data_IF_983235816190
#
_entry.id   IF_983235816190
#
_cell.length_a   1.000
_cell.length_b   1.000
_cell.length_c   1.000
_cell.angle_alpha   90.00
_cell.angle_beta   90.00
_cell.angle_gamma   90.00
#
_symmetry.space_group_name_H-M   'P 1'
#
loop_
_entity.id
_entity.type
_entity.pdbx_description
1 polymer ?
#
# COMPACT_ATOMS: atom_id res chain seq x y z
N UNK A 1 2.92 -23.46 40.19
CA UNK A 1 2.67 -23.50 38.50
C UNK A 1 2.25 -22.11 38.06
N UNK A 2 3.18 -21.05 38.19
CA UNK A 2 2.45 -19.56 37.54
C UNK A 2 2.98 -19.61 35.92
N UNK A 3 1.27 -19.63 35.19
CA UNK A 3 0.97 -19.43 34.16
C UNK A 3 1.95 -17.82 33.91
N UNK A 4 2.77 -17.60 33.07
CA UNK A 4 3.84 -16.67 32.51
C UNK A 4 2.35 -15.75 31.68
N UNK A 5 1.37 -15.43 31.63
CA UNK A 5 0.41 -14.68 30.63
C UNK A 5 1.80 -13.74 29.86
N UNK A 6 2.06 -14.28 28.17
CA UNK A 6 2.68 -13.65 27.38
C UNK A 6 2.12 -12.09 27.60
N UNK A 7 2.62 -11.08 27.80
CA UNK A 7 2.03 -9.91 27.26
C UNK A 7 1.90 -9.73 26.19
N UNK A 8 1.03 -10.03 25.57
CA UNK A 8 0.84 -9.21 23.93
C UNK A 8 1.05 -7.87 23.74
N UNK A 9 2.30 -7.62 23.26
CA UNK A 9 2.71 -6.47 22.77
C UNK A 9 1.45 -5.90 21.98
N UNK A 10 0.93 -4.55 22.75
CA UNK A 10 -0.15 -4.08 21.51
C UNK A 10 0.40 -3.75 20.40
N UNK A 11 -0.63 -4.33 19.26
CA UNK A 11 -0.49 -4.19 17.75
C UNK A 11 0.20 -2.52 17.47
N UNK A 12 1.20 -2.22 16.87
CA UNK A 12 1.20 -0.90 16.55
C UNK A 12 0.31 -0.58 15.71
N UNK A 13 0.39 1.07 16.20
CA UNK A 13 -0.89 1.75 14.77
C UNK A 13 -0.35 1.67 13.82
N UNK A 14 -1.27 1.47 12.65
CA UNK A 14 -1.66 0.85 11.14
C UNK A 14 -2.34 1.63 10.66
N UNK A 15 -1.65 2.39 9.46
CA UNK A 15 -3.23 3.00 8.44
C UNK A 15 -2.86 2.67 7.33
N UNK A 16 -3.34 2.30 6.19
CA UNK A 16 -3.26 1.87 5.12
C UNK A 16 -3.25 2.85 3.57
N UNK A 17 -3.03 2.69 3.12
CA UNK A 17 -2.80 3.74 1.76
C UNK A 17 -2.85 2.95 0.28
N UNK A 18 -4.33 3.18 -0.38
CA UNK A 18 -4.25 2.55 -1.40
C UNK A 18 -4.01 3.79 -2.56
N UNK A 19 -3.27 3.22 -3.28
CA UNK A 19 -2.69 3.89 -4.39
C UNK A 19 -3.83 3.97 -5.42
N UNK A 20 -4.73 4.72 -6.00
CA UNK A 20 -5.49 4.71 -7.06
C UNK A 20 -5.02 6.04 -7.89
N UNK A 21 -3.71 6.47 -8.29
CA UNK A 21 -3.57 7.37 -9.09
C UNK A 21 -3.10 7.54 -10.47
N UNK A 22 -2.65 6.31 -11.18
CA UNK A 22 -2.53 5.76 -12.15
C UNK A 22 -3.01 6.19 -13.38
N UNK A 23 -2.35 6.48 -14.37
CA UNK A 23 -3.17 6.81 -15.95
C UNK A 23 -2.98 4.96 -16.53
N UNK A 24 -4.59 4.40 -16.48
CA UNK A 24 -4.46 3.13 -17.42
C UNK A 24 -4.65 3.61 -18.60
N UNK A 25 -3.33 3.90 -19.17
CA UNK A 25 -3.19 4.60 -20.62
C UNK A 25 -3.11 3.18 -21.42
N UNK A 26 -2.74 2.14 -21.11
CA UNK A 26 -2.71 0.96 -22.00
C UNK A 26 -4.03 -0.11 -21.76
N UNK A 27 -4.56 0.29 -20.98
CA UNK A 27 -6.55 -0.28 -21.00
C UNK A 27 -7.27 0.28 -21.40
N UNK A 28 -7.31 1.56 -21.77
CA UNK A 28 -8.28 2.83 -22.08
C UNK A 28 -9.47 2.47 -21.24
N UNK A 29 -9.67 1.94 -20.04
CA UNK A 29 -10.24 2.38 -18.91
C UNK A 29 -9.66 2.05 -17.72
N UNK A 30 -10.46 3.00 -16.62
CA UNK A 30 -9.79 3.01 -15.30
C UNK A 30 -9.95 1.74 -14.71
N UNK A 31 -8.31 1.55 -14.48
CA UNK A 31 -8.21 0.02 -13.77
C UNK A 31 -9.21 -0.18 -12.29
N UNK A 32 -8.85 0.99 -11.51
CA UNK A 32 -9.85 0.75 -10.40
C UNK A 32 -11.28 0.35 -10.27
N UNK A 33 -11.82 0.46 -11.36
CA UNK A 33 -13.41 0.99 -11.42
C UNK A 33 -13.56 -0.56 -12.28
N UNK A 34 -12.53 -1.62 -12.74
CA UNK A 34 -12.55 -3.05 -13.59
C UNK A 34 -13.38 -4.18 -12.57
N UNK A 35 -14.37 -4.71 -12.97
CA UNK A 35 -14.78 -6.11 -12.24
C UNK A 35 -14.15 -6.73 -11.89
N UNK A 36 -13.77 -7.44 -11.10
CA UNK A 36 -12.90 -8.86 -10.75
C UNK A 36 -13.98 -9.54 -9.69
N UNK A 37 -14.77 -10.69 -10.50
CA UNK A 37 -15.51 -11.76 -9.50
C UNK A 37 -16.86 -10.69 -9.13
N UNK A 38 -17.37 -9.49 -9.93
CA UNK A 38 -18.66 -8.85 -9.74
C UNK A 38 -18.17 -7.70 -8.84
N UNK A 39 -16.99 -7.37 -8.19
CA UNK A 39 -16.55 -6.67 -7.38
C UNK A 39 -15.23 -5.11 -8.19
N UNK A 40 -15.57 -3.49 -8.21
CA UNK A 40 -14.49 -3.23 -8.53
C UNK A 40 -13.40 -3.43 -7.61
N UNK A 41 -12.05 -3.56 -8.90
CA UNK A 41 -10.30 -3.76 -8.26
C UNK A 41 -10.67 -2.70 -6.91
N UNK A 42 -10.55 -1.36 -7.22
CA UNK A 42 -10.36 -0.69 -6.26
C UNK A 42 -10.90 -1.10 -4.18
N UNK A 43 -12.51 -1.52 -4.87
CA UNK A 43 -13.27 -1.91 -3.59
C UNK A 43 -12.99 -3.11 -3.11
N UNK A 44 -12.28 -3.98 -3.42
CA UNK A 44 -11.80 -4.98 -3.14
C UNK A 44 -10.34 -4.99 -2.35
N UNK A 45 -9.28 -4.17 -2.88
CA UNK A 45 -7.80 -4.07 -2.24
C UNK A 45 -8.33 -3.30 -0.85
N UNK A 46 -9.43 -1.95 -1.01
CA UNK A 46 -9.54 -1.73 0.33
C UNK A 46 -10.43 -2.30 1.61
N UNK A 47 -11.19 -3.78 0.69
CA UNK A 47 -12.10 -4.54 1.53
C UNK A 47 -10.93 -5.31 2.62
N UNK A 48 -9.89 -5.86 1.93
CA UNK A 48 -8.51 -6.57 1.92
C UNK A 48 -7.82 -5.64 3.03
N UNK A 49 -7.57 -4.55 2.75
CA UNK A 49 -6.89 -3.48 3.81
C UNK A 49 -7.76 -3.66 5.23
N UNK A 50 -8.54 -3.43 4.98
CA UNK A 50 -10.16 -3.25 6.07
C UNK A 50 -9.73 -4.16 7.39
N UNK A 51 -9.39 -5.40 6.72
CA UNK A 51 -9.07 -6.73 7.65
C UNK A 51 -7.91 -6.52 8.66
N UNK A 52 -6.74 -5.25 8.15
CA UNK A 52 -5.31 -5.15 9.01
C UNK A 52 -5.99 -3.70 9.66
N UNK A 53 -6.28 -2.74 9.87
CA UNK A 53 -7.12 -1.46 9.87
C UNK A 53 -7.75 -0.98 9.80
N UNK A 54 -8.99 -0.34 10.66
CA UNK A 54 -10.03 0.66 10.52
C UNK A 54 -9.84 2.15 9.82
N UNK A 55 -8.34 1.77 9.90
CA UNK A 55 -7.79 3.52 8.99
C UNK A 55 -6.97 3.14 7.18
N UNK A 56 -8.45 3.20 6.64
CA UNK A 56 -7.80 3.08 5.36
C UNK A 56 -8.31 4.33 4.35
N UNK A 57 -7.24 4.55 3.61
CA UNK A 57 -7.22 5.89 2.95
C UNK A 57 -6.73 5.58 1.06
N UNK A 58 -7.83 6.31 0.35
CA UNK A 58 -7.50 5.79 -0.94
C UNK A 58 -6.55 7.04 -1.48
N UNK A 59 -5.55 7.02 -2.15
CA UNK A 59 -5.19 8.30 -2.33
C UNK A 59 -5.18 8.12 -3.96
N UNK A 60 -5.69 9.39 -4.07
CA UNK A 60 -6.14 9.67 -5.74
C UNK A 60 -6.50 10.88 -6.20
N UNK A 61 -6.79 11.38 -7.47
CA UNK A 61 -6.73 12.49 -7.75
C UNK A 61 -8.44 12.68 -8.21
N UNK A 62 -9.07 11.06 -8.12
CA UNK A 62 -10.56 11.63 -8.74
C UNK A 62 -11.66 10.65 -7.76
N UNK A 63 -11.31 11.78 -6.50
CA UNK A 63 -12.20 11.00 -5.67
C UNK A 63 -13.64 11.27 -5.68
N UNK A 64 -14.07 12.01 -6.62
CA UNK A 64 -15.53 11.97 -6.26
C UNK A 64 -16.18 10.69 -7.27
N UNK A 65 -15.37 10.41 -8.39
CA UNK A 65 -15.32 9.03 -8.81
C UNK A 65 -15.96 7.80 -8.39
N UNK A 66 -14.78 7.87 -7.31
CA UNK A 66 -14.51 6.60 -6.36
C UNK A 66 -15.51 6.40 -5.32
N UNK A 67 -15.81 7.59 -4.90
CA UNK A 67 -17.17 7.73 -4.07
C UNK A 67 -17.91 6.59 -3.61
N UNK A 68 -18.49 6.74 -4.74
CA UNK A 68 -19.58 5.95 -4.91
C UNK A 68 -19.45 3.96 -4.61
N UNK A 69 -18.33 3.51 -5.34
CA UNK A 69 -17.87 2.45 -5.22
C UNK A 69 -16.84 2.06 -3.58
N UNK A 70 -16.51 2.65 -2.69
CA UNK A 70 -16.11 2.16 -1.66
C UNK A 70 -17.08 1.90 -0.44
N UNK A 71 -16.70 1.21 0.56
CA UNK A 71 -16.83 1.22 1.65
C UNK A 71 -16.74 2.56 2.67
N UNK A 72 -18.15 2.83 3.01
CA UNK A 72 -18.41 4.05 3.80
C UNK A 72 -17.47 4.45 5.13
N UNK A 73 -16.47 3.49 5.31
CA UNK A 73 -15.78 3.95 6.27
C UNK A 73 -14.32 3.66 5.25
N UNK A 74 -13.84 3.71 4.24
CA UNK A 74 -13.08 4.01 3.64
C UNK A 74 -12.68 5.55 3.24
N UNK A 75 -11.78 6.46 3.42
CA UNK A 75 -11.37 8.02 3.27
C UNK A 75 -10.64 7.90 1.99
N UNK A 76 -11.18 9.05 1.49
CA UNK A 76 -10.09 9.64 0.35
C UNK A 76 -9.08 10.58 0.51
N UNK A 77 -8.10 10.38 0.07
CA UNK A 77 -6.98 11.08 0.34
C UNK A 77 -6.58 11.81 -0.98
N UNK A 78 -6.04 13.42 -1.39
CA UNK A 78 -6.06 13.94 -2.28
C UNK A 78 -4.27 13.83 -2.50
N UNK A 79 -4.10 12.95 -3.88
CA UNK A 79 -3.44 12.86 -4.55
C UNK A 79 -2.55 14.18 -4.56
N UNK A 80 -1.19 14.74 -4.28
CA UNK A 80 -0.85 15.93 -4.38
C UNK A 80 -0.73 16.36 -5.87
N UNK A 81 -0.90 17.55 -6.16
CA UNK A 81 -0.90 18.25 -7.46
C UNK A 81 0.14 18.37 -8.25
N UNK A 82 0.95 18.15 -7.31
CA UNK A 82 2.95 18.41 -8.29
C UNK A 82 2.72 17.17 -9.13
N UNK A 83 2.63 17.95 -10.54
CA UNK A 83 2.97 17.66 -11.85
C UNK A 83 4.71 17.77 -11.79
N UNK A 84 5.39 16.77 -12.22
CA UNK A 84 6.80 17.28 -12.75
C UNK A 84 7.02 17.86 -13.68
N UNK A 85 8.22 18.69 -14.12
CA UNK A 85 8.36 19.62 -15.02
C UNK A 85 7.69 19.42 -16.41
N UNK A 86 8.03 17.90 -16.45
CA UNK A 86 7.38 17.66 -18.22
C UNK A 86 6.02 17.15 -18.42
N UNK A 87 5.08 17.66 -17.16
CA UNK A 87 3.51 17.50 -17.22
C UNK A 87 3.13 16.25 -16.72
N UNK A 88 4.37 15.44 -16.40
CA UNK A 88 3.98 13.77 -16.19
C UNK A 88 3.19 13.66 -14.32
N UNK A 89 2.66 13.07 -14.18
CA UNK A 89 2.60 13.10 -12.45
C UNK A 89 3.45 12.09 -11.89
N UNK A 90 4.29 12.51 -10.12
CA UNK A 90 5.18 12.02 -9.66
C UNK A 90 4.91 10.50 -9.48
N UNK A 91 5.94 9.63 -9.91
CA UNK A 91 5.59 8.20 -9.30
C UNK A 91 5.26 7.67 -8.05
N UNK A 92 4.41 6.45 -7.72
CA UNK A 92 3.98 6.47 -6.40
C UNK A 92 5.12 6.29 -5.20
N UNK A 93 6.23 6.37 -5.55
CA UNK A 93 7.00 6.55 -4.57
C UNK A 93 6.92 7.93 -3.54
N UNK A 94 6.80 9.06 -4.69
CA UNK A 94 6.47 10.76 -4.32
C UNK A 94 4.54 10.36 -3.84
N UNK A 95 4.08 10.03 -4.62
CA UNK A 95 2.76 10.31 -3.79
C UNK A 95 2.51 9.53 -2.31
N UNK A 96 3.29 8.43 -2.11
CA UNK A 96 3.61 7.57 -0.66
C UNK A 96 4.05 8.51 0.12
N UNK A 97 5.10 9.30 0.05
CA UNK A 97 5.99 9.82 0.63
C UNK A 97 5.24 11.38 1.01
N UNK A 98 4.11 12.10 0.08
CA UNK A 98 3.96 13.36 0.83
C UNK A 98 2.53 12.93 1.20
N UNK A 99 2.03 11.50 1.50
CA UNK A 99 0.43 11.51 2.35
C UNK A 99 1.02 11.06 3.98
N UNK A 100 2.63 10.78 3.90
CA UNK A 100 2.99 9.78 5.31
C UNK A 100 3.77 10.94 5.28
N UNK A 101 4.02 11.68 4.76
CA UNK A 101 4.90 13.14 5.40
C UNK A 101 3.93 14.11 6.32
N UNK A 102 2.30 13.81 5.78
CA UNK A 102 1.22 14.73 6.39
C UNK A 102 1.03 13.70 7.68
N UNK A 103 0.89 12.63 7.57
CA UNK A 103 0.40 11.58 8.41
C UNK A 103 1.72 11.93 9.76
N UNK A 104 2.91 12.40 9.08
CA UNK A 104 3.97 11.89 10.30
C UNK A 104 3.86 13.33 11.29
N UNK A 105 3.69 14.37 10.62
CA UNK A 105 2.94 15.48 11.41
C UNK A 105 1.64 15.27 12.18
N UNK A 106 1.04 14.60 12.19
CA UNK A 106 0.03 14.89 12.97
C UNK A 106 0.19 14.52 14.65
N UNK A 107 -0.52 14.96 15.26
CA UNK A 107 0.22 14.86 17.08
C UNK A 107 0.21 13.18 17.25
N UNK A 108 1.08 13.42 18.06
CA UNK A 108 1.47 11.94 18.89
C UNK A 108 0.68 11.32 19.24
N UNK A 109 -0.54 11.33 19.48
CA UNK A 109 -1.70 10.31 20.20
C UNK A 109 -1.98 9.63 18.79
N UNK A 110 -2.11 10.36 17.34
CA UNK A 110 -2.70 9.90 16.40
C UNK A 110 -1.75 9.54 15.29
N UNK A 111 -0.58 10.11 15.28
CA UNK A 111 0.69 8.87 14.42
C UNK A 111 1.01 7.98 14.43
N UNK A 112 0.26 7.13 12.92
CA UNK A 112 0.84 5.73 12.62
C UNK A 112 2.40 5.04 12.69
N UNK A 113 2.91 4.51 13.87
CA UNK A 113 3.89 3.73 13.56
C UNK A 113 4.32 3.04 12.28
N UNK A 114 3.38 2.43 11.04
CA UNK A 114 3.53 1.54 10.21
C UNK A 114 2.06 2.43 9.29
N UNK A 115 2.97 2.17 7.83
CA UNK A 115 1.59 2.48 6.68
C UNK A 115 2.01 1.35 5.92
N UNK A 116 0.57 0.32 5.37
CA UNK A 116 0.27 -0.76 4.55
C UNK A 116 0.45 0.26 3.24
N UNK A 117 1.24 0.28 2.29
CA UNK A 117 0.88 0.71 0.99
C UNK A 117 0.61 -0.51 0.03
N UNK A 118 -0.43 -0.12 -1.00
CA UNK A 118 -1.60 -1.27 -1.62
C UNK A 118 -1.31 -0.64 -3.05
N UNK A 119 -0.86 -1.21 -4.33
CA UNK A 119 -1.75 -0.92 -5.46
C UNK A 119 -2.81 -1.19 -5.48
N UNK A 120 -4.10 -0.25 -6.41
CA UNK A 120 -5.40 -1.06 -6.57
C UNK A 120 -5.60 -2.27 -6.94
N UNK A 121 -4.56 -2.79 -8.00
CA UNK A 121 -4.58 -3.70 -8.92
C UNK A 121 -4.15 -5.12 -8.53
N UNK A 122 -4.29 -5.26 -7.38
CA UNK A 122 -3.86 -6.85 -6.97
C UNK A 122 -4.89 -7.74 -6.45
N UNK A 123 -5.37 -8.46 -7.32
CA UNK A 123 -7.40 -8.43 -7.38
C UNK A 123 -7.35 -9.98 -6.24
N UNK A 124 -6.12 -11.12 -6.39
CA UNK A 124 -6.25 -11.72 -5.66
C UNK A 124 -5.38 -11.44 -3.87
N UNK A 125 -5.48 -10.56 -3.48
CA UNK A 125 -4.90 -9.93 -2.16
C UNK A 125 -5.71 -10.63 -1.24
N UNK A 126 -5.36 -11.43 -0.26
CA UNK A 126 -5.95 -11.85 0.80
C UNK A 126 -6.00 -11.10 2.18
N UNK A 127 -7.17 -10.33 2.76
CA UNK A 127 -7.30 -10.00 3.86
C UNK A 127 -6.50 -10.26 4.91
N UNK A 128 -6.52 -11.79 5.02
CA UNK A 128 -6.23 -12.80 6.21
C UNK A 128 -4.72 -12.76 5.99
N UNK A 129 -3.79 -12.94 5.20
CA UNK A 129 -2.76 -12.93 5.02
C UNK A 129 -1.88 -11.37 5.45
N UNK A 130 -2.57 -10.49 5.05
CA UNK A 130 -2.18 -8.63 5.42
C UNK A 130 -2.34 -9.03 6.82
N UNK A 131 -3.20 -9.51 7.65
CA UNK A 131 -3.57 -9.23 9.00
C UNK A 131 -2.79 -10.37 9.87
N UNK A 132 -1.91 -11.05 9.37
CA UNK A 132 -0.89 -11.88 9.82
C UNK A 132 0.23 -11.37 9.74
N UNK A 133 0.45 -10.62 8.59
CA UNK A 133 1.76 -9.86 8.57
C UNK A 133 1.69 -8.83 8.98
N UNK A 134 0.66 -8.13 9.26
CA UNK A 134 0.67 -6.92 10.35
C UNK A 134 0.62 -7.38 11.66
N UNK A 135 0.10 -7.95 12.53
CA UNK A 135 0.93 -8.80 13.63
C UNK A 135 1.97 -9.05 13.96
N UNK A 136 3.19 -9.70 12.52
CA UNK A 136 4.34 -9.71 12.77
C UNK A 136 5.13 -8.10 12.70
N UNK A 137 4.75 -7.17 12.70
CA UNK A 137 5.25 -5.57 12.68
C UNK A 137 5.84 -5.45 14.08
N UNK A 138 5.42 -6.20 15.27
CA UNK A 138 5.45 -5.37 16.46
C UNK A 138 6.64 -6.32 17.39
N UNK A 139 6.85 -7.51 16.22
CA UNK A 139 8.35 -8.75 16.49
C UNK A 139 9.75 -7.83 15.54
N UNK A 140 9.48 -6.62 14.86
CA UNK A 140 10.41 -6.31 13.84
C UNK A 140 11.56 -5.65 14.98
N UNK A 141 13.01 -5.61 14.36
CA UNK A 141 13.65 -4.70 14.65
C UNK A 141 13.23 -2.93 14.29
N UNK A 142 13.86 -1.97 15.44
CA UNK A 142 13.41 -0.76 15.10
C UNK A 142 14.25 -0.31 13.81
N UNK A 143 15.03 -1.06 13.29
CA UNK A 143 16.24 -0.86 12.44
C UNK A 143 15.25 -0.89 11.23
N UNK A 144 14.47 -1.71 11.34
CA UNK A 144 13.69 -2.24 9.75
C UNK A 144 12.47 -1.07 9.79
N UNK A 145 12.72 -0.29 8.00
CA UNK A 145 12.45 0.47 7.61
C UNK A 145 11.09 0.02 6.64
N UNK A 146 11.20 -1.14 5.94
CA UNK A 146 10.20 -1.59 5.34
C UNK A 146 10.41 -3.05 5.36
N UNK A 147 8.46 -3.65 5.48
CA UNK A 147 8.02 -5.00 5.67
C UNK A 147 7.92 -5.79 4.15
N UNK A 148 8.26 -6.26 3.36
CA UNK A 148 7.95 -6.38 2.41
C UNK A 148 8.19 -7.79 1.24
N UNK A 149 7.16 -8.61 0.46
CA UNK A 149 7.22 -9.51 -0.19
C UNK A 149 8.14 -9.52 -1.15
N UNK A 150 8.83 -10.39 -1.74
CA UNK A 150 9.50 -10.40 -2.94
C UNK A 150 8.67 -11.17 -3.81
N UNK A 151 8.62 -10.95 -5.44
CA UNK A 151 8.38 -11.98 -6.94
C UNK A 151 9.58 -11.76 -7.70
N UNK A 152 10.43 -12.49 -7.74
CA UNK A 152 10.95 -13.07 -8.85
C UNK A 152 12.17 -12.40 -8.60
N UNK A 153 12.59 -12.16 -7.12
CA UNK A 153 13.76 -11.35 -6.83
C UNK A 153 13.94 -10.02 -6.67
N UNK A 154 12.54 -9.81 -6.85
CA UNK A 154 12.39 -8.23 -6.83
C UNK A 154 11.25 -7.76 -5.95
N UNK A 155 11.55 -6.64 -4.64
CA UNK A 155 10.29 -6.31 -3.98
C UNK A 155 9.03 -6.02 -4.54
N UNK A 156 8.06 -5.88 -3.95
CA UNK A 156 6.96 -5.33 -4.17
C UNK A 156 6.51 -4.37 -3.08
N UNK A 157 6.83 -3.57 -3.75
CA UNK A 157 6.75 -1.67 -2.63
C UNK A 157 5.65 -1.40 -2.92
N UNK A 158 4.18 -1.75 -3.71
CA UNK A 158 2.82 -1.23 -3.15
C UNK A 158 2.05 -2.87 -2.79
N UNK A 159 2.61 -3.40 -2.33
CA UNK A 159 2.05 -4.45 -1.25
C UNK A 159 2.90 -4.95 0.05
N UNK A 160 3.06 -3.99 1.02
CA UNK A 160 3.81 -4.64 2.23
C UNK A 160 3.70 -2.93 2.60
N UNK A 161 4.49 -2.61 4.00
CA UNK A 161 4.72 -1.94 5.27
C UNK A 161 5.59 -1.27 5.29
N UNK A 162 5.57 0.12 5.65
CA UNK A 162 6.68 0.97 5.46
C UNK A 162 6.75 1.65 7.12
N UNK A 163 7.62 2.06 8.19
CA UNK A 163 7.81 2.62 9.03
C UNK A 163 7.77 3.96 8.16
N UNK A 164 6.86 5.05 8.69
CA UNK A 164 6.57 6.77 9.02
C UNK A 164 7.88 7.28 9.07
N UNK A 165 8.72 6.39 10.24
CA UNK A 165 10.21 6.88 10.10
C UNK A 165 10.92 6.90 8.34
N UNK A 166 10.68 6.20 7.99
CA UNK A 166 11.13 6.24 5.90
C UNK A 166 10.21 7.86 5.56
N UNK A 167 9.68 8.70 6.01
CA UNK A 167 9.74 9.77 5.32
C UNK A 167 10.41 11.06 5.40
N UNK A 168 11.52 11.08 6.26
CA UNK A 168 13.04 11.67 5.91
C UNK A 168 13.93 11.05 4.92
N UNK A 169 13.94 9.91 5.19
CA UNK A 169 15.20 8.72 4.01
C UNK A 169 13.68 8.92 2.77
N UNK A 170 12.94 8.99 2.17
CA UNK A 170 12.55 9.49 1.26
C UNK A 170 12.70 10.21 0.82
N UNK A 171 12.06 11.27 1.15
CA UNK A 171 12.19 13.03 0.65
C UNK A 171 13.82 13.02 0.19
N UNK A 172 14.41 13.05 1.10
CA UNK A 172 16.66 13.09 1.36
C UNK A 172 16.99 12.47 -0.34
N UNK A 173 15.89 10.80 -0.16
CA UNK A 173 16.26 10.05 -1.88
C UNK A 173 15.79 11.03 -3.18
N UNK A 174 14.06 11.46 -2.86
CA UNK A 174 13.43 12.05 -4.10
C UNK A 174 14.08 13.22 -4.26
N UNK A 175 14.38 14.29 -3.08
CA UNK A 175 15.49 15.41 -3.71
C UNK A 175 16.82 15.34 -4.26
N UNK A 176 16.94 13.93 -4.38
CA UNK A 176 18.33 13.78 -5.51
C UNK A 176 17.35 13.44 -6.96
N UNK A 177 16.54 13.81 -7.45
CA UNK A 177 15.87 13.35 -8.74
C UNK A 177 15.44 12.05 -9.15
N UNK A 178 15.73 11.02 -7.61
CA UNK A 178 15.53 9.45 -8.27
C UNK A 178 13.99 9.33 -7.84
N UNK A 179 13.36 8.57 -8.36
CA UNK A 179 11.69 8.14 -8.47
C UNK A 179 11.46 6.62 -8.27
N UNK A 180 12.83 5.91 -8.21
CA UNK A 180 12.73 4.23 -7.86
C UNK A 180 12.91 3.90 -6.53
N UNK A 181 11.67 3.78 -5.72
CA UNK A 181 11.49 2.25 -4.79
C UNK A 181 12.39 1.10 -5.05
N UNK A 182 12.65 0.76 -6.02
CA UNK A 182 13.82 -0.57 -5.95
C UNK A 182 14.97 0.65 -5.57
N UNK A 183 15.56 1.48 -5.97
CA UNK A 183 17.05 2.18 -5.63
C UNK A 183 16.94 2.47 -4.23
N UNK A 184 15.49 3.20 -3.68
CA UNK A 184 15.44 3.54 -2.57
C UNK A 184 15.53 1.95 -1.14
N UNK A 185 15.19 1.18 -1.96
CA UNK A 185 14.20 -0.08 -0.89
C UNK A 185 16.50 -1.01 -0.62
N UNK A 186 17.48 -0.86 -1.74
CA UNK A 186 18.66 -0.90 -1.63
C UNK A 186 19.34 -0.63 -1.00
N UNK A 187 19.33 1.15 -0.30
CA UNK A 187 19.04 1.34 0.74
C UNK A 187 19.11 1.31 2.02
N UNK A 188 18.44 0.94 2.00
CA UNK A 188 17.61 0.37 3.37
C UNK A 188 17.46 -1.01 4.18
N UNK A 189 17.58 -0.73 5.79
CA UNK A 189 16.89 -2.19 6.68
C UNK A 189 15.41 -2.50 6.43
N UNK A 190 15.60 -3.93 5.34
CA UNK A 190 14.38 -4.34 4.69
C UNK A 190 14.36 -5.91 4.80
N UNK A 191 12.90 -5.77 5.96
CA UNK A 191 12.68 -7.21 6.09
C UNK A 191 11.56 -8.12 4.96
N UNK A 192 11.80 -9.58 4.79
CA UNK A 192 10.84 -10.24 3.89
C UNK A 192 9.93 -10.48 4.42
N UNK A 193 9.06 -10.57 3.74
CA UNK A 193 7.29 -11.44 4.17
C UNK A 193 7.98 -12.37 3.75
N UNK A 194 7.65 -13.73 4.40
CA UNK A 194 7.68 -15.44 4.03
C UNK A 194 6.63 -15.81 3.46
N UNK A 195 6.54 -16.99 2.96
CA UNK A 195 5.45 -17.94 2.46
C UNK A 195 4.47 -16.90 1.99
N UNK A 196 4.70 -16.27 1.05
CA UNK A 196 3.83 -15.21 0.14
C UNK A 196 3.31 -16.20 -1.12
N UNK A 197 2.04 -16.52 -1.01
CA UNK A 197 1.50 -17.29 -2.19
C UNK A 197 1.97 -16.34 -3.74
N UNK A 198 2.09 -16.23 -4.59
CA UNK A 198 2.40 -15.63 -5.82
C UNK A 198 1.64 -15.34 -6.06
N UNK A 199 0.16 -15.86 -6.46
CA UNK A 199 -1.31 -15.39 -6.98
C UNK A 199 -1.69 -14.22 -6.04
N UNK A 200 -1.34 -13.99 -5.24
CA UNK A 200 -1.68 -12.03 -4.28
C UNK A 200 -1.11 -11.09 -4.54
N UNK A 201 0.21 -11.40 -5.72
CA UNK A 201 1.25 -10.41 -5.72
C UNK A 201 0.93 -10.56 -7.23
N UNK A 202 -0.13 -10.73 -7.99
CA UNK A 202 -0.46 -11.07 -9.18
C UNK A 202 -1.17 -9.67 -9.55
N UNK A 203 -0.51 -8.61 -10.21
CA UNK A 203 -1.53 -7.65 -10.75
C UNK A 203 -1.73 -7.71 -12.00
N UNK A 204 -3.11 -6.82 -12.46
CA UNK A 204 -4.01 -6.86 -13.87
C UNK A 204 -3.42 -5.88 -14.37
N UNK A 205 -2.67 -6.39 -15.65
CA UNK A 205 -2.09 -4.93 -16.45
C UNK A 205 -2.88 -5.01 -17.72
N UNK A 206 -3.42 -6.14 -18.50
CA UNK A 206 -3.57 -6.04 -19.12
C UNK A 206 -5.47 -6.90 -19.82
N UNK A 207 -6.52 -6.58 -20.43
CA UNK A 207 -7.15 -6.98 -20.80
C UNK A 207 -7.36 -8.47 -20.76
N UNK A 208 -6.21 -9.19 -21.41
CA UNK A 208 -6.03 -10.31 -21.02
C UNK A 208 -6.20 -11.11 -19.77
N UNK A 209 -5.32 -10.46 -18.67
CA UNK A 209 -5.32 -10.94 -17.19
C UNK A 209 -6.82 -10.81 -16.95
N UNK A 210 -7.31 -10.12 -17.36
CA UNK A 210 -9.33 -9.96 -16.62
C UNK A 210 -9.89 -11.59 -17.19
N UNK A 211 -9.61 -11.93 -18.66
CA UNK A 211 -10.54 -13.05 -18.69
C UNK A 211 -9.61 -14.30 -18.54
N UNK A 212 -8.57 -14.14 -18.32
CA UNK A 212 -8.21 -15.47 -17.40
C UNK A 212 -8.70 -15.70 -15.94
N UNK A 213 -9.10 -14.53 -15.50
CA UNK A 213 -9.11 -14.63 -14.11
C UNK A 213 -10.99 -14.72 -13.64
N UNK A 214 -11.31 -14.54 -14.93
CA UNK A 214 -13.01 -14.66 -14.49
C UNK A 214 -13.58 -16.14 -15.04
N UNK A 215 -12.73 -17.26 -15.62
CA UNK A 215 -13.12 -18.47 -15.65
C UNK A 215 -13.24 -19.44 -14.88
N UNK A 216 -12.61 -19.06 -13.29
CA UNK A 216 -12.07 -20.03 -12.81
C UNK A 216 -13.27 -20.14 -11.70
#
# INVERSE_FOLDING_TARGET
MSSALATLKPLPSLVALVLAGGQSRRMGTDKALLPWQGEPLLSRTCRAALACTSQVYVVTPWREQYRSILPATVDLWPEPPTLEPDGKRPGPLMALASVVAELANCDLAHRPQWVLALACDLPNLDGTALQRWAEHLATLSPSVMAYLPQSQGRWEPLCGFYRVACVASWNAYLATGKRSFQGWLHQQSVAMIPDVNPAWLMNLNTPDDLADGQGS
#
